data_IF_236331817999
#
_entry.id   IF_236331817999
#
_cell.length_a   1.000
_cell.length_b   1.000
_cell.length_c   1.000
_cell.angle_alpha   90.00
_cell.angle_beta   90.00
_cell.angle_gamma   90.00
#
_symmetry.space_group_name_H-M   'P 1'
#
loop_
_entity.id
_entity.type
_entity.pdbx_description
1 polymer ?
#
# COMPACT_ATOMS: atom_id res chain seq x y z
N UNK A 1 6.69 -22.35 -0.54
CA UNK A 1 7.66 -22.46 0.53
C UNK A 1 8.64 -20.76 1.08
N UNK A 2 7.38 -20.06 1.88
CA UNK A 2 7.48 -20.23 3.33
C UNK A 2 5.79 -20.22 3.98
N UNK A 3 5.26 -20.76 4.54
CA UNK A 3 4.80 -21.82 6.31
C UNK A 3 5.50 -19.83 7.19
N UNK A 4 4.46 -19.04 6.92
CA UNK A 4 4.09 -18.26 7.86
C UNK A 4 2.70 -18.02 8.41
N UNK A 5 1.87 -18.08 9.70
CA UNK A 5 0.41 -18.84 10.12
C UNK A 5 -0.22 -18.10 9.44
N UNK A 6 -1.38 -18.34 9.94
CA UNK A 6 -2.93 -17.51 10.01
C UNK A 6 -2.69 -16.15 10.40
N UNK A 7 -1.40 -15.56 10.22
CA UNK A 7 -1.90 -14.01 10.56
C UNK A 7 -2.29 -12.93 9.29
N UNK A 8 -3.04 -12.43 9.46
CA UNK A 8 -4.13 -11.57 8.07
C UNK A 8 -3.01 -10.47 8.01
N UNK A 9 -2.97 -10.29 6.90
CA UNK A 9 -1.71 -9.38 6.34
C UNK A 9 -1.95 -7.85 6.94
N UNK A 10 -0.72 -7.16 7.34
CA UNK A 10 -1.50 -5.29 7.88
C UNK A 10 -1.81 -4.95 6.64
N UNK A 11 -2.56 -4.20 7.00
CA UNK A 11 -3.77 -3.45 6.08
C UNK A 11 -3.12 -1.78 6.25
N UNK A 12 -2.62 -1.48 4.74
CA UNK A 12 -2.07 -0.05 5.11
C UNK A 12 -2.93 0.71 4.30
N UNK A 13 -3.40 1.98 4.47
CA UNK A 13 -4.18 3.29 3.65
C UNK A 13 -3.12 4.03 3.44
N UNK A 14 -3.21 5.16 2.88
CA UNK A 14 -2.36 6.19 2.33
C UNK A 14 -2.94 7.66 1.91
N UNK A 15 -2.99 8.18 2.44
CA UNK A 15 -3.63 9.77 1.63
C UNK A 15 -2.91 10.64 1.41
N UNK A 16 -3.04 12.04 1.08
CA UNK A 16 -2.72 13.06 0.77
C UNK A 16 -3.50 14.04 0.56
N UNK A 17 -3.36 14.89 1.83
CA UNK A 17 -4.04 16.19 2.56
C UNK A 17 -3.72 17.28 1.29
N UNK A 18 -3.46 18.51 2.16
CA UNK A 18 -2.48 19.20 1.19
C UNK A 18 -1.02 18.85 1.01
N UNK A 19 -1.30 18.43 0.16
CA UNK A 19 0.34 18.06 -0.58
C UNK A 19 0.54 17.71 -1.86
N UNK A 20 1.96 17.48 -2.50
CA UNK A 20 2.14 18.08 -3.60
C UNK A 20 2.33 16.11 -3.95
N UNK A 21 2.01 15.30 -3.15
CA UNK A 21 2.07 13.96 -3.65
C UNK A 21 3.52 13.51 -3.90
N UNK A 22 4.57 14.28 -3.68
CA UNK A 22 6.24 13.86 -3.24
C UNK A 22 6.00 12.86 -2.58
N UNK A 23 5.54 12.48 -1.35
CA UNK A 23 5.51 10.97 -0.42
C UNK A 23 5.33 9.92 -1.03
N UNK A 24 4.55 9.72 -2.03
CA UNK A 24 3.84 8.99 -2.39
C UNK A 24 4.72 8.53 -3.71
N UNK A 25 4.97 9.84 -4.60
CA UNK A 25 5.91 9.25 -5.01
C UNK A 25 7.29 9.17 -4.87
N UNK A 26 7.73 9.24 -3.79
CA UNK A 26 9.06 8.40 -2.95
C UNK A 26 8.75 6.85 -1.98
N UNK A 27 7.06 7.27 -2.05
CA UNK A 27 6.82 5.62 -1.87
C UNK A 27 7.20 4.56 -2.73
N UNK A 28 6.75 5.27 -4.39
CA UNK A 28 7.09 4.19 -5.44
C UNK A 28 7.97 4.08 -5.66
N UNK A 29 9.43 5.28 -5.91
CA UNK A 29 10.49 5.17 -5.92
C UNK A 29 11.48 3.67 -5.00
N UNK A 30 10.60 3.31 -4.49
CA UNK A 30 11.10 1.85 -3.82
C UNK A 30 11.52 0.67 -5.74
N UNK A 31 10.64 1.62 -6.10
CA UNK A 31 10.91 0.76 -8.13
C UNK A 31 10.50 -0.79 -7.53
N UNK A 32 10.74 -1.74 -8.31
CA UNK A 32 9.66 -3.27 -8.28
C UNK A 32 9.34 -3.50 -6.92
N UNK A 33 10.88 -3.55 -5.59
CA UNK A 33 10.49 -3.71 -4.68
C UNK A 33 8.58 -3.30 -3.92
N UNK A 34 8.13 -2.92 -4.74
CA UNK A 34 6.41 -2.20 -4.57
C UNK A 34 5.70 -3.55 -4.82
N UNK A 35 5.77 -4.50 -5.70
CA UNK A 35 5.53 -5.84 -5.86
C UNK A 35 6.01 -6.97 -4.71
N UNK A 36 6.60 -6.81 -4.20
CA UNK A 36 7.30 -7.59 -3.03
C UNK A 36 6.57 -7.06 -1.69
N UNK A 37 6.50 -5.67 -1.64
CA UNK A 37 5.49 -5.04 -0.77
C UNK A 37 3.85 -5.61 -0.81
N UNK A 38 3.94 -5.64 -1.96
CA UNK A 38 1.85 -6.15 -2.27
C UNK A 38 1.86 -7.61 -1.74
N UNK A 39 2.90 -8.41 -1.87
CA UNK A 39 3.04 -9.63 -0.86
C UNK A 39 2.84 -9.71 0.33
N UNK A 40 3.29 -8.63 0.89
CA UNK A 40 3.77 -8.46 2.40
C UNK A 40 2.25 -8.26 3.04
N UNK A 41 1.85 -6.84 2.27
CA UNK A 41 0.37 -5.91 3.28
C UNK A 41 -1.02 -6.09 1.97
N UNK A 42 -1.83 -5.86 2.86
CA UNK A 42 -3.28 -5.24 1.96
C UNK A 42 -3.34 -3.83 1.76
N UNK A 43 -3.73 -3.23 0.69
CA UNK A 43 -3.51 -2.08 0.52
C UNK A 43 -5.38 -1.74 1.06
N UNK A 44 -5.82 -1.01 1.47
CA UNK A 44 -6.75 -0.36 1.90
C UNK A 44 -6.27 1.35 1.18
N UNK A 45 -8.04 2.10 1.11
CA UNK A 45 -7.58 3.43 0.35
C UNK A 45 -6.53 4.11 0.25
N UNK A 46 -6.45 4.62 -1.10
CA UNK A 46 -4.88 4.87 -1.58
C UNK A 46 -5.05 5.45 -2.49
N UNK A 47 -4.42 6.86 -2.97
CA UNK A 47 -4.07 7.40 -4.29
C UNK A 47 -3.81 6.91 -5.52
N UNK A 48 -2.30 5.51 -4.60
CA UNK A 48 -2.34 4.27 -5.71
C UNK A 48 -3.23 3.31 -5.91
N UNK A 49 -4.81 3.46 -5.44
CA UNK A 49 -5.27 2.21 -6.05
C UNK A 49 -7.30 2.98 -6.28
N UNK A 50 -8.08 2.49 -6.39
CA UNK A 50 -9.41 2.55 -6.95
C UNK A 50 -10.38 2.27 -6.09
N UNK A 51 -9.91 2.64 -4.77
CA UNK A 51 -11.32 1.31 -3.65
C UNK A 51 -11.79 2.90 -3.17
N UNK A 52 -13.10 2.99 -3.57
CA UNK A 52 -13.99 4.35 -3.17
C UNK A 52 -14.87 4.13 -2.52
N UNK A 53 -15.37 3.34 -2.19
CA UNK A 53 -16.49 3.06 -1.36
C UNK A 53 -16.48 3.63 -0.04
N UNK A 54 -17.65 4.13 0.52
CA UNK A 54 -17.24 5.11 1.93
C UNK A 54 -18.51 4.23 2.96
N UNK A 55 -17.80 4.03 3.54
CA UNK A 55 -18.51 2.85 4.36
C UNK A 55 -18.81 4.07 5.97
#
# INVERSE_FOLDING_TARGET
>A
MSAAGTAKKPRIATTSLAGCFGCHMSLLDIDDRILALAELVDFDKSPIDDFKEIQ
#
